data_IF_878719343074
#
_entry.id   IF_878719343074
#
_cell.length_a   1.000
_cell.length_b   1.000
_cell.length_c   1.000
_cell.angle_alpha   90.00
_cell.angle_beta   90.00
_cell.angle_gamma   90.00
#
_symmetry.space_group_name_H-M   'P 1'
#
loop_
_entity.id
_entity.type
_entity.pdbx_description
1 polymer ?
#
# COMPACT_ATOMS: atom_id res chain seq x y z
N UNK A 1 -2.68 -0.80 15.93
CA UNK A 1 -3.52 -1.34 14.52
C UNK A 1 -3.15 -0.11 13.79
N UNK A 2 -2.17 0.25 12.83
CA UNK A 2 -1.71 1.15 12.29
C UNK A 2 -1.25 0.82 10.46
N UNK A 3 -1.18 1.60 9.73
CA UNK A 3 -0.90 1.57 8.30
C UNK A 3 0.76 1.41 7.86
N UNK A 4 1.13 0.67 7.21
CA UNK A 4 2.11 0.47 6.56
C UNK A 4 2.25 1.10 5.03
N UNK A 5 3.10 1.99 4.56
CA UNK A 5 3.26 2.56 3.59
C UNK A 5 4.41 1.87 3.12
N UNK A 6 3.92 1.28 1.55
CA UNK A 6 5.34 0.66 0.92
C UNK A 6 5.03 1.20 -0.69
N UNK A 7 5.88 2.52 -0.67
CA UNK A 7 6.24 2.92 -2.15
C UNK A 7 6.78 2.06 -2.96
N UNK A 8 6.55 1.99 -4.55
CA UNK A 8 6.59 0.91 -5.57
C UNK A 8 6.06 -0.54 -5.22
N UNK A 9 4.83 -0.45 -4.44
CA UNK A 9 4.58 -1.33 -3.68
C UNK A 9 3.58 -2.42 -4.35
N UNK A 10 3.62 -2.20 -5.91
CA UNK A 10 3.05 -2.76 -6.93
C UNK A 10 4.23 -3.41 -7.79
N UNK A 11 5.29 -3.19 -7.73
CA UNK A 11 6.54 -3.51 -8.09
C UNK A 11 7.03 -5.03 -7.76
N UNK A 12 8.11 -5.88 -8.19
CA UNK A 12 8.65 -7.23 -7.90
C UNK A 12 8.70 -7.39 -6.59
N UNK A 13 10.14 -6.52 -6.12
CA UNK A 13 10.44 -6.29 -4.80
C UNK A 13 8.98 -5.84 -3.88
N UNK A 14 8.34 -4.40 -4.10
CA UNK A 14 7.45 -4.12 -3.19
C UNK A 14 6.32 -5.21 -3.30
N UNK A 15 5.61 -5.82 -3.67
CA UNK A 15 5.25 -7.02 -3.71
C UNK A 15 5.31 -8.01 -2.72
N UNK A 16 6.40 -8.44 -3.12
CA UNK A 16 6.82 -9.32 -2.28
C UNK A 16 7.02 -9.01 -0.91
N UNK A 17 7.28 -8.08 -0.47
CA UNK A 17 7.41 -7.20 1.05
C UNK A 17 6.28 -7.05 1.60
N UNK A 18 5.03 -6.53 0.49
CA UNK A 18 3.89 -6.45 0.94
C UNK A 18 3.27 -8.28 1.75
N UNK A 19 3.07 -8.95 0.89
CA UNK A 19 2.72 -10.27 1.14
C UNK A 19 3.53 -10.67 2.16
N UNK A 20 4.68 -10.68 2.52
CA UNK A 20 5.43 -11.15 3.94
C UNK A 20 4.76 -10.23 5.31
N UNK A 21 4.68 -8.73 5.08
CA UNK A 21 4.15 -7.86 5.90
C UNK A 21 2.66 -8.55 6.15
N UNK A 22 1.58 -8.97 5.54
CA UNK A 22 0.49 -9.41 5.54
C UNK A 22 0.54 -10.57 6.28
N UNK A 23 1.08 -11.27 5.92
CA UNK A 23 1.12 -13.22 6.33
C UNK A 23 2.22 -12.75 7.84
N UNK A 24 2.96 -12.08 7.92
CA UNK A 24 3.42 -11.43 9.04
C UNK A 24 2.02 -10.68 10.68
N UNK A 25 0.95 -10.83 10.00
CA UNK A 25 -0.14 -9.83 10.83
C UNK A 25 -0.24 -8.53 10.66
N UNK A 26 0.59 -7.70 9.48
CA UNK A 26 0.32 -6.54 8.85
C UNK A 26 -1.19 -6.38 8.27
N UNK A 27 -2.21 -5.78 9.32
CA UNK A 27 -3.23 -5.58 8.94
C UNK A 27 -3.85 -4.34 7.56
N UNK A 28 -2.85 -3.12 8.06
CA UNK A 28 -3.67 -1.95 6.98
C UNK A 28 -2.46 -1.76 5.89
N UNK A 29 -2.51 -1.96 4.64
CA UNK A 29 -1.29 -1.80 3.81
C UNK A 29 -1.78 -1.13 2.82
N UNK A 30 -0.89 0.31 2.55
CA UNK A 30 -1.27 1.34 1.40
C UNK A 30 0.24 1.36 0.42
N UNK A 31 -0.43 0.77 -0.63
CA UNK A 31 0.56 0.33 -1.50
C UNK A 31 0.64 1.32 -2.63
N UNK A 32 1.73 2.37 -2.77
CA UNK A 32 2.01 2.96 -3.64
C UNK A 32 2.39 2.73 -5.06
N UNK A 33 2.36 3.47 -6.10
CA UNK A 33 3.05 3.59 -7.36
C UNK A 33 2.77 4.46 -8.07
N UNK A 34 3.56 5.31 -8.90
CA UNK A 34 2.95 6.26 -10.28
C UNK A 34 1.93 5.84 -10.80
N UNK A 35 1.58 4.18 -11.13
CA UNK A 35 0.56 3.33 -11.88
C UNK A 35 -0.73 3.57 -10.79
N UNK A 36 -0.45 3.20 -9.27
CA UNK A 36 -1.44 2.80 -8.73
C UNK A 36 -2.12 1.50 -9.01
N UNK A 37 -3.57 1.63 -9.04
CA UNK A 37 -4.54 0.57 -9.16
C UNK A 37 -4.25 -0.42 -10.74
N UNK A 38 -3.99 0.86 -11.46
CA UNK A 38 -4.04 0.67 -13.41
C UNK A 38 -2.41 -0.19 -13.60
N UNK A 39 -1.60 -0.27 -11.90
CA UNK A 39 -0.33 -1.43 -12.60
C UNK A 39 -0.61 -2.64 -12.91
N UNK A 40 0.08 -3.60 -13.51
CA UNK A 40 -0.02 -4.61 -13.72
C UNK A 40 0.09 -5.54 -13.02
N UNK A 41 -0.82 -6.37 -12.66
CA UNK A 41 -0.95 -7.26 -11.39
C UNK A 41 -1.10 -6.74 -9.98
N UNK A 42 -2.21 -5.55 -9.67
CA UNK A 42 -2.21 -4.96 -8.77
C UNK A 42 -3.74 -4.84 -8.14
N UNK A 43 -4.47 -5.71 -9.07
CA UNK A 43 -5.66 -6.10 -8.58
C UNK A 43 -5.30 -7.71 -7.84
N UNK A 44 -5.41 -8.23 -8.85
CA UNK A 44 -4.37 -9.80 -8.30
C UNK A 44 -3.65 -9.34 -6.84
N UNK A 45 -2.68 -8.84 -6.87
CA UNK A 45 -1.94 -8.76 -5.32
C UNK A 45 -2.57 -7.97 -4.44
N UNK A 46 -3.26 -6.88 -4.57
CA UNK A 46 -4.67 -6.41 -3.63
C UNK A 46 -5.64 -7.32 -3.33
N UNK A 47 -6.25 -8.46 -3.97
CA UNK A 47 -6.59 -9.73 -3.96
C UNK A 47 -6.29 -10.67 -2.56
N UNK A 48 -5.05 -11.09 -3.02
CA UNK A 48 -3.99 -12.43 -2.02
C UNK A 48 -3.57 -11.32 -0.87
N UNK A 49 -3.28 -10.49 -1.18
CA UNK A 49 -3.17 -9.89 0.61
C UNK A 49 -4.54 -9.52 1.68
N UNK A 50 -5.49 -9.25 0.73
CA UNK A 50 -7.01 -9.24 1.21
C UNK A 50 -6.91 -10.83 1.98
N UNK A 51 -7.49 -12.07 1.25
CA UNK A 51 -6.80 -13.20 1.58
C UNK A 51 -6.35 -13.62 2.62
N UNK A 52 -5.07 -12.91 2.93
CA UNK A 52 -3.56 -12.94 3.97
C UNK A 52 -4.58 -12.20 5.32
N UNK A 53 -5.78 -11.42 5.55
CA UNK A 53 -6.07 -10.78 6.19
C UNK A 53 -5.76 -9.20 6.26
N UNK A 54 -5.63 -8.65 5.25
CA UNK A 54 -4.81 -7.42 5.21
C UNK A 54 -6.06 -6.66 4.52
N UNK A 55 -6.45 -5.09 5.07
CA UNK A 55 -6.75 -4.12 4.41
C UNK A 55 -6.10 -3.37 3.82
N UNK A 56 -6.03 -3.44 1.82
CA UNK A 56 -5.37 -2.90 1.09
C UNK A 56 -6.22 -1.75 0.55
N UNK A 57 -4.94 -0.38 0.24
CA UNK A 57 -5.31 0.69 -0.33
C UNK A 57 -4.12 0.71 -1.43
N UNK A 58 -4.70 0.62 -2.82
CA UNK A 58 -3.36 0.86 -3.82
C UNK A 58 -3.97 2.41 -4.35
N UNK A 59 -2.47 2.70 -4.03
CA UNK A 59 -3.31 4.17 -4.70
C UNK A 59 -1.72 5.26 -5.61
N UNK A 60 -2.30 5.93 -7.02
CA UNK A 60 -1.37 6.74 -7.75
C UNK A 60 -0.86 7.41 -6.92
N UNK A 61 0.29 7.69 -6.95
CA UNK A 61 1.25 8.66 -6.73
C UNK A 61 2.90 8.53 -7.07
N UNK A 62 3.10 9.81 -7.54
CA UNK A 62 4.48 10.41 -7.68
C UNK A 62 4.72 10.50 -6.44
N UNK A 63 6.21 9.48 -5.62
CA UNK A 63 6.31 9.96 -4.88
C UNK A 63 7.62 11.59 -4.81
N UNK A 64 7.81 11.59 -5.85
CA UNK A 64 8.99 12.96 -5.61
C UNK A 64 7.90 14.08 -6.42
N UNK A 65 6.86 13.91 -6.50
CA UNK A 65 5.99 14.92 -5.74
C UNK A 65 5.82 15.40 -4.78
N UNK A 66 5.92 16.46 -3.93
CA UNK A 66 5.42 16.86 -2.48
C UNK A 66 4.53 16.85 -2.48
N UNK A 67 3.23 17.53 -3.15
CA UNK A 67 2.06 17.56 -3.31
C UNK A 67 1.22 16.79 -3.14
N UNK A 68 1.61 16.02 -4.01
CA UNK A 68 0.98 14.01 -4.33
C UNK A 68 1.07 13.99 -2.80
N UNK A 69 2.06 13.57 -2.70
CA UNK A 69 2.56 12.69 -1.60
C UNK A 69 2.02 13.36 -0.04
N UNK A 70 2.02 14.84 -0.18
CA UNK A 70 1.01 14.83 0.89
C UNK A 70 0.13 14.96 1.20
N UNK A 71 -0.82 14.93 0.43
CA UNK A 71 -2.30 14.30 -0.38
C UNK A 71 -2.82 13.22 0.22
N UNK A 72 -1.41 12.16 -0.34
CA UNK A 72 -1.75 10.74 0.02
C UNK A 72 -1.32 10.35 1.90
N UNK A 73 -0.80 11.63 2.13
CA UNK A 73 -0.72 11.09 3.69
C UNK A 73 -1.59 11.74 4.28
N UNK A 74 -2.23 12.61 3.85
CA UNK A 74 -3.42 13.14 4.63
C UNK A 74 -4.60 12.49 4.41
N UNK A 75 -4.37 11.93 3.69
CA UNK A 75 -5.67 10.27 3.37
C UNK A 75 -5.68 8.98 3.60
N UNK A 76 -4.63 8.98 4.87
CA UNK A 76 -4.61 7.92 5.71
C UNK A 76 -5.71 8.21 6.90
N UNK A 77 -6.31 7.29 7.17
CA UNK A 77 -7.16 7.11 8.05
C UNK A 77 -6.67 6.99 9.49
N UNK A 78 -6.95 8.23 10.31
CA UNK A 78 -6.59 8.52 11.77
C UNK A 78 -6.95 7.43 12.94
N UNK A 79 -7.97 7.06 12.43
CA UNK A 79 -8.25 5.58 13.20
C UNK A 79 -6.78 4.51 13.26
N UNK A 80 -6.66 4.04 11.92
CA UNK A 80 -4.93 3.21 11.27
C UNK A 80 -4.13 3.93 11.20
N UNK A 81 -3.28 5.04 12.28
CA UNK A 81 -2.27 5.82 11.60
C UNK A 81 -1.37 5.28 10.91
N UNK A 82 -0.47 5.78 10.37
CA UNK A 82 0.57 5.57 9.85
C UNK A 82 1.75 5.48 10.98
N UNK A 83 2.00 3.85 10.68
CA UNK A 83 3.08 3.42 11.61
C UNK A 83 4.25 3.00 10.85
N UNK A 84 5.33 2.78 11.34
CA UNK A 84 6.97 2.03 11.46
C UNK A 84 6.94 0.62 11.91
#
# INVERSE_FOLDING_TARGET
DGTVLVTGGTGALGGHLARHLAASGTRHLLLTSRRGPDAPGAAELAAELRELGAEVTVAACDTADRVATAALLAGIDPAHPLTA
#
